data_IF_800165932682
#
_entry.id   IF_800165932682
#
_cell.length_a   1.000
_cell.length_b   1.000
_cell.length_c   1.000
_cell.angle_alpha   90.00
_cell.angle_beta   90.00
_cell.angle_gamma   90.00
#
_symmetry.space_group_name_H-M   'P 1'
#
loop_
_entity.id
_entity.type
_entity.pdbx_description
1 polymer ?
#
# COMPACT_ATOMS: atom_id res chain seq x y z
N UNK A 1 -9.13 0.72 28.41
CA UNK A 1 -8.23 1.74 27.05
C UNK A 1 -9.36 1.47 26.33
N UNK A 2 -9.47 3.21 25.89
CA UNK A 2 -10.72 3.34 24.82
C UNK A 2 -10.35 2.66 23.25
N UNK A 3 -11.20 2.16 22.62
CA UNK A 3 -11.28 1.16 21.84
C UNK A 3 -10.91 2.37 20.57
N UNK A 4 -9.88 2.15 19.93
CA UNK A 4 -9.55 3.19 18.68
C UNK A 4 -10.58 2.91 17.76
N UNK A 5 -11.26 3.02 17.08
CA UNK A 5 -11.96 3.17 15.75
C UNK A 5 -11.34 2.85 14.62
N UNK A 6 -11.05 1.59 13.97
CA UNK A 6 -10.70 1.21 12.45
C UNK A 6 -10.78 2.42 11.93
N UNK A 7 -9.29 2.71 11.23
CA UNK A 7 -9.38 4.27 10.53
C UNK A 7 -8.69 5.13 10.73
N UNK A 8 -8.89 5.52 12.67
CA UNK A 8 -8.58 6.81 13.48
C UNK A 8 -7.07 6.76 13.34
N UNK A 9 -6.39 5.84 13.33
CA UNK A 9 -4.61 5.66 13.43
C UNK A 9 -4.32 6.03 12.27
N UNK A 10 -4.64 5.88 11.26
CA UNK A 10 -4.41 6.27 10.08
C UNK A 10 -4.33 7.36 9.62
N UNK A 11 -5.57 8.26 9.85
CA UNK A 11 -5.99 9.66 9.92
C UNK A 11 -4.98 10.17 10.86
N UNK A 12 -5.15 9.62 11.82
CA UNK A 12 -3.71 10.77 13.11
C UNK A 12 -2.36 10.92 12.20
N UNK A 13 -2.11 9.25 11.91
CA UNK A 13 -0.63 9.03 11.14
C UNK A 13 -0.09 10.13 10.06
N UNK A 14 -1.01 9.88 9.29
CA UNK A 14 -1.18 11.30 7.79
C UNK A 14 -1.06 12.46 7.96
N UNK A 15 -2.16 12.76 9.33
CA UNK A 15 -1.76 14.35 9.59
C UNK A 15 -0.83 14.84 10.33
N UNK A 16 0.12 14.00 10.75
CA UNK A 16 1.09 14.06 11.48
C UNK A 16 2.21 14.54 10.54
N UNK A 17 2.35 13.29 9.71
CA UNK A 17 2.93 13.70 8.30
C UNK A 17 3.01 14.81 7.40
N UNK A 18 1.85 15.15 7.29
CA UNK A 18 1.35 16.41 6.58
C UNK A 18 2.13 17.50 7.32
N UNK A 19 2.16 17.65 8.63
CA UNK A 19 2.26 18.81 9.29
C UNK A 19 3.79 18.89 9.26
N UNK A 20 4.57 17.89 9.34
CA UNK A 20 6.67 17.73 9.34
C UNK A 20 6.50 17.95 7.83
N UNK A 21 6.01 17.58 7.07
CA UNK A 21 6.96 18.77 5.30
C UNK A 21 6.03 19.85 5.76
N UNK A 22 4.75 20.21 5.99
CA UNK A 22 4.65 21.65 6.04
C UNK A 22 5.25 22.34 6.79
N UNK A 23 6.14 21.79 7.93
CA UNK A 23 7.12 22.57 8.32
C UNK A 23 8.35 22.52 8.40
N UNK A 24 8.79 21.81 7.57
CA UNK A 24 10.44 22.18 7.29
C UNK A 24 10.47 21.65 5.93
N UNK A 25 9.42 21.15 5.10
CA UNK A 25 10.05 21.41 4.09
C UNK A 25 10.00 19.72 3.26
N UNK A 26 11.38 19.48 3.94
CA UNK A 26 11.42 18.06 3.54
C UNK A 26 11.62 17.26 4.67
N UNK A 27 11.30 15.97 4.77
CA UNK A 27 12.19 14.71 5.34
C UNK A 27 13.26 13.73 5.94
N UNK A 28 14.20 15.01 5.94
CA UNK A 28 15.55 14.74 5.77
C UNK A 28 15.87 12.78 5.89
N UNK A 29 15.71 12.23 5.25
CA UNK A 29 15.85 10.69 6.03
C UNK A 29 17.31 10.14 5.70
N UNK A 30 18.05 9.56 7.04
CA UNK A 30 19.27 9.47 7.16
C UNK A 30 19.51 7.98 6.92
N UNK A 31 20.08 7.32 5.66
CA UNK A 31 20.39 6.18 5.47
C UNK A 31 21.72 4.93 6.40
N UNK A 32 21.17 3.99 6.09
CA UNK A 32 22.83 3.58 6.82
C UNK A 32 24.05 3.85 6.19
N UNK A 33 24.99 4.05 7.14
CA UNK A 33 26.38 4.77 6.83
C UNK A 33 26.18 6.43 7.17
N UNK A 34 25.22 6.86 7.20
CA UNK A 34 25.20 8.37 7.64
C UNK A 34 24.98 9.49 6.68
N UNK A 35 24.25 8.55 4.98
CA UNK A 35 23.98 9.40 3.98
C UNK A 35 22.43 10.35 4.68
N UNK A 36 22.40 11.40 4.31
CA UNK A 36 21.21 12.44 4.59
C UNK A 36 20.65 12.42 2.85
N UNK A 37 19.64 11.55 2.69
CA UNK A 37 18.30 12.06 1.48
C UNK A 37 17.95 13.37 1.60
N UNK A 38 18.51 14.22 0.86
CA UNK A 38 18.26 16.08 1.05
C UNK A 38 16.49 16.54 0.54
N UNK A 39 16.51 15.46 -0.38
CA UNK A 39 15.07 15.77 -0.84
C UNK A 39 14.17 14.53 -0.95
N UNK A 40 13.70 13.68 -0.06
CA UNK A 40 12.99 12.72 -0.08
C UNK A 40 11.45 13.56 -0.22
N UNK A 41 10.90 13.23 -1.64
CA UNK A 41 9.70 13.02 -1.68
C UNK A 41 8.69 12.03 -1.51
N UNK A 42 7.48 12.53 -1.22
CA UNK A 42 6.22 11.60 -1.22
C UNK A 42 5.44 11.98 -2.39
N UNK A 43 4.96 11.53 -3.32
CA UNK A 43 3.33 11.79 -4.29
C UNK A 43 2.68 10.99 -4.12
N UNK A 44 1.73 11.64 -3.46
CA UNK A 44 0.53 11.34 -3.11
C UNK A 44 -0.57 11.18 -4.24
N UNK A 45 -1.12 10.20 -4.85
CA UNK A 45 -2.11 10.21 -5.49
C UNK A 45 -3.16 11.33 -5.13
N UNK A 46 -4.46 11.88 -6.32
CA UNK A 46 -5.69 12.17 -5.73
C UNK A 46 -6.52 11.06 -5.19
N UNK A 47 -7.14 11.13 -4.12
CA UNK A 47 -8.41 10.02 -3.43
C UNK A 47 -8.86 10.04 -4.79
N UNK A 48 -8.97 8.43 -4.52
CA UNK A 48 -9.80 7.15 -5.53
C UNK A 48 -11.37 8.10 -5.18
N UNK A 49 -12.22 7.70 -6.47
CA UNK A 49 -13.30 7.91 -5.92
C UNK A 49 -14.22 6.66 -6.30
N UNK A 50 -15.47 6.52 -5.13
CA UNK A 50 -16.23 5.20 -4.93
C UNK A 50 -16.26 4.48 -6.10
N UNK A 51 -16.45 4.75 -7.20
CA UNK A 51 -16.92 4.74 -8.55
C UNK A 51 -15.53 3.78 -9.24
N UNK A 52 -14.14 4.06 -8.58
CA UNK A 52 -12.74 3.56 -9.14
C UNK A 52 -12.94 2.22 -7.99
N UNK A 53 -12.89 2.02 -6.98
CA UNK A 53 -12.86 1.33 -5.76
C UNK A 53 -14.00 0.08 -6.46
N UNK A 54 -15.18 0.45 -6.63
CA UNK A 54 -15.82 -0.61 -7.21
C UNK A 54 -15.93 -1.24 -8.28
N UNK A 55 -14.93 -0.38 -9.23
CA UNK A 55 -15.08 -0.98 -10.36
C UNK A 55 -13.48 -1.76 -10.30
N UNK A 56 -12.63 -1.73 -9.18
CA UNK A 56 -11.52 -2.09 -9.13
C UNK A 56 -12.30 -3.76 -8.40
N UNK A 57 -12.70 -3.46 -7.55
CA UNK A 57 -13.66 -5.14 -6.73
C UNK A 57 -14.44 -5.96 -8.02
N UNK A 58 -15.32 -4.95 -8.75
CA UNK A 58 -15.62 -5.52 -10.37
C UNK A 58 -14.83 -6.37 -11.13
N UNK A 59 -13.96 -6.01 -11.54
CA UNK A 59 -12.42 -6.78 -11.97
C UNK A 59 -12.39 -7.82 -11.62
N UNK A 60 -11.63 -7.66 -10.54
CA UNK A 60 -10.87 -9.16 -9.92
C UNK A 60 -12.15 -9.84 -9.20
N UNK A 61 -13.54 -9.56 -9.45
CA UNK A 61 -14.48 -10.02 -8.44
C UNK A 61 -14.23 -10.61 -7.07
N UNK A 62 -13.65 -9.71 -6.37
CA UNK A 62 -13.47 -9.77 -4.83
C UNK A 62 -13.73 -8.75 -4.06
N UNK A 63 -13.84 -8.76 -2.98
CA UNK A 63 -13.75 -7.66 -1.46
C UNK A 63 -12.73 -7.60 -1.36
N UNK A 64 -12.44 -6.06 -1.45
CA UNK A 64 -11.01 -5.98 -0.78
C UNK A 64 -11.10 -5.43 0.60
N UNK A 65 -9.92 -5.62 1.21
CA UNK A 65 -9.58 -5.11 2.89
C UNK A 65 -10.20 -3.64 2.96
N UNK A 66 -10.70 -3.29 4.03
CA UNK A 66 -11.71 -1.92 4.22
C UNK A 66 -10.29 -0.78 4.60
N UNK A 67 -9.34 -1.27 5.44
CA UNK A 67 -7.85 -0.34 5.12
C UNK A 67 -7.64 0.16 4.03
N UNK A 68 -7.46 -0.79 3.05
CA UNK A 68 -6.67 -0.40 1.92
C UNK A 68 -7.70 0.62 0.74
N UNK A 69 -9.00 -0.10 0.83
CA UNK A 69 -9.90 0.87 0.32
C UNK A 69 -10.33 2.36 1.14
N UNK A 70 -9.43 2.24 2.12
CA UNK A 70 -9.50 3.70 3.06
C UNK A 70 -8.18 4.60 2.59
N UNK A 71 -7.32 3.88 2.60
CA UNK A 71 -5.98 4.01 1.64
C UNK A 71 -6.58 4.58 0.46
N UNK A 72 -6.90 3.88 -0.42
CA UNK A 72 -7.54 4.71 -1.64
C UNK A 72 -8.24 5.79 -1.86
N UNK A 73 -9.40 5.59 -0.77
CA UNK A 73 -9.70 7.07 -0.62
C UNK A 73 -9.02 8.19 0.01
N UNK A 74 -8.09 8.09 0.61
CA UNK A 74 -7.47 8.98 1.36
C UNK A 74 -6.23 9.56 -0.40
N UNK A 75 -5.65 8.56 -1.00
CA UNK A 75 -4.90 8.71 -1.86
C UNK A 75 -4.79 7.43 -2.76
N UNK A 76 -4.83 7.38 -4.33
CA UNK A 76 -5.25 6.30 -5.08
C UNK A 76 -3.68 6.17 -5.83
N UNK A 77 -2.87 5.66 -4.63
CA UNK A 77 -1.60 5.06 -5.27
C UNK A 77 -0.76 6.32 -4.15
N UNK A 78 0.32 5.73 -4.14
CA UNK A 78 1.95 6.61 -3.56
C UNK A 78 2.84 6.48 -4.04
N UNK A 79 3.36 7.38 -4.46
CA UNK A 79 5.03 6.92 -5.13
C UNK A 79 6.28 7.55 -3.73
N UNK A 80 7.07 6.52 -3.00
CA UNK A 80 7.64 6.87 -2.04
C UNK A 80 9.23 6.47 -2.39
N UNK A 81 10.13 7.91 -2.01
CA UNK A 81 11.61 7.59 -1.89
C UNK A 81 11.98 5.90 -1.74
N UNK A 82 13.23 5.53 -2.18
CA UNK A 82 13.60 4.47 -1.84
C UNK A 82 13.07 3.16 -2.35
N UNK A 83 11.98 3.56 -3.48
CA UNK A 83 11.52 2.92 -4.66
C UNK A 83 10.43 2.00 -4.13
N UNK A 84 9.42 2.34 -3.09
CA UNK A 84 8.32 1.83 -2.61
C UNK A 84 7.08 2.72 -3.63
N UNK A 85 6.24 1.98 -4.45
CA UNK A 85 5.18 2.56 -4.75
C UNK A 85 4.00 1.25 -4.97
N UNK A 86 3.28 1.85 -4.41
CA UNK A 86 1.63 1.39 -3.80
C UNK A 86 1.06 2.29 -5.33
N UNK A 87 0.16 1.28 -5.88
CA UNK A 87 -0.30 1.23 -7.21
C UNK A 87 -1.68 2.07 -7.54
N UNK A 88 -1.84 2.82 -8.36
CA UNK A 88 -3.64 3.17 -8.75
C UNK A 88 -4.36 2.54 -8.63
N UNK A 89 -5.53 2.26 -9.00
CA UNK A 89 -6.97 1.52 -8.93
C UNK A 89 -6.51 1.20 -10.21
N UNK A 90 -6.17 2.03 -10.99
CA UNK A 90 -5.82 1.47 -12.64
C UNK A 90 -4.49 0.66 -12.85
N UNK A 91 -3.69 1.35 -12.53
CA UNK A 91 -2.81 0.38 -12.55
C UNK A 91 -2.45 -1.21 -11.55
N UNK A 92 -3.24 -1.24 -10.96
CA UNK A 92 -3.58 -2.29 -9.88
C UNK A 92 -3.97 -3.28 -11.21
N UNK A 93 -5.35 -3.64 -11.75
CA UNK A 93 -6.29 -3.97 -12.80
C UNK A 93 -4.97 -3.82 -14.11
N UNK A 94 -4.42 -3.00 -14.46
CA UNK A 94 -3.19 -3.04 -15.44
C UNK A 94 -2.06 -3.97 -15.03
N UNK A 95 -1.54 -3.63 -13.87
CA UNK A 95 -0.24 -4.94 -13.98
C UNK A 95 -0.48 -6.38 -13.19
N UNK A 96 -1.85 -6.69 -13.11
CA UNK A 96 -2.04 -7.55 -12.27
C UNK A 96 -2.13 -8.76 -13.66
N UNK A 97 -2.63 -8.22 -15.03
CA UNK A 97 -3.14 -9.09 -16.01
C UNK A 97 -1.63 -9.60 -16.80
N UNK A 98 0.04 -8.99 -16.17
CA UNK A 98 0.54 -9.34 -16.24
C UNK A 98 1.43 -10.72 -15.13
N UNK A 99 1.08 -10.61 -14.56
CA UNK A 99 1.50 -11.55 -12.70
C UNK A 99 1.04 -13.11 -12.96
N UNK A 100 1.79 -13.51 -12.54
CA UNK A 100 1.68 -15.27 -12.43
C UNK A 100 1.44 -15.54 -10.72
N UNK A 101 0.46 -14.97 -10.13
CA UNK A 101 -0.03 -14.79 -9.05
C UNK A 101 -1.03 -16.12 -8.69
N UNK A 102 -0.95 -16.88 -7.39
CA UNK A 102 -2.66 -17.39 -7.21
C UNK A 102 -3.88 -16.34 -7.07
N UNK A 103 -4.77 -17.00 -7.56
CA UNK A 103 -6.05 -17.16 -7.33
C UNK A 103 -6.33 -16.12 -6.15
N UNK A 104 -7.15 -14.68 -6.35
CA UNK A 104 -7.24 -13.93 -5.33
C UNK A 104 -6.71 -13.52 -4.47
N UNK A 105 -5.03 -13.66 -5.32
CA UNK A 105 -3.29 -12.35 -4.61
C UNK A 105 -3.72 -11.51 -5.67
N UNK A 106 -3.82 -10.28 -5.34
CA UNK A 106 -3.50 -9.28 -6.14
C UNK A 106 -2.57 -8.17 -5.42
N UNK A 107 -1.37 -8.22 -6.45
CA UNK A 107 -0.38 -7.32 -6.43
C UNK A 107 -0.84 -5.43 -6.84
N UNK A 108 -1.06 -5.00 -5.59
CA UNK A 108 -1.09 -3.33 -5.15
C UNK A 108 -0.04 -3.04 -5.34
N UNK A 109 1.38 -3.33 -5.82
CA UNK A 109 2.45 -2.24 -5.08
C UNK A 109 4.10 -2.63 -4.88
N UNK A 110 4.71 -2.40 -5.44
CA UNK A 110 6.46 -2.47 -5.44
C UNK A 110 7.46 -2.05 -4.99
N UNK A 111 8.53 -2.78 -4.57
CA UNK A 111 9.47 -2.27 -3.16
C UNK A 111 10.99 -2.89 -4.52
N UNK A 112 11.26 -1.63 -5.48
CA UNK A 112 12.47 -2.26 -6.31
C UNK A 112 12.04 -3.96 -6.73
N UNK A 113 12.33 -5.14 -6.82
CA UNK A 113 12.04 -6.24 -7.32
C UNK A 113 11.33 -6.81 -6.73
N UNK A 114 10.34 -6.69 -5.63
CA UNK A 114 9.89 -7.08 -4.90
C UNK A 114 8.63 -6.50 -4.74
N UNK A 115 7.56 -7.11 -4.52
CA UNK A 115 5.79 -7.15 -4.71
C UNK A 115 5.05 -6.86 -3.33
N UNK A 116 4.46 -6.03 -3.46
CA UNK A 116 3.69 -6.29 -1.96
C UNK A 116 2.07 -6.81 -3.02
N UNK A 117 1.14 -7.66 -2.06
CA UNK A 117 0.12 -8.94 -2.44
C UNK A 117 -0.46 -8.52 -1.58
N UNK A 118 -2.14 -8.23 -1.68
CA UNK A 118 -3.29 -8.77 -0.92
C UNK A 118 -4.16 -10.18 -1.06
N UNK A 119 -3.82 -11.02 -0.38
CA UNK A 119 -4.74 -12.12 -0.17
C UNK A 119 -6.40 -12.09 0.25
N UNK A 120 -6.90 -11.70 -0.87
CA UNK A 120 -8.51 -11.67 -0.54
C UNK A 120 -9.52 -12.64 0.03
N UNK A 121 -8.54 -14.25 0.00
CA UNK A 121 -9.28 -15.13 0.13
C UNK A 121 -8.86 -15.21 1.70
N UNK A 122 -7.81 -14.93 1.93
CA UNK A 122 -7.22 -15.07 3.54
C UNK A 122 -8.34 -13.49 4.64
N UNK A 123 -8.54 -12.41 3.77
CA UNK A 123 -9.00 -11.47 4.47
C UNK A 123 -10.32 -11.66 4.31
N UNK A 124 -11.04 -12.36 3.77
CA UNK A 124 -12.32 -13.03 3.98
C UNK A 124 -12.51 -14.06 4.74
N UNK A 125 -11.72 -14.59 5.66
CA UNK A 125 -11.25 -15.87 6.49
C UNK A 125 -10.98 -14.84 7.80
N UNK A 126 -11.05 -13.85 8.05
CA UNK A 126 -10.45 -13.10 8.91
C UNK A 126 -8.78 -13.23 9.37
N UNK A 127 -7.89 -13.39 8.03
CA UNK A 127 -6.45 -13.61 8.39
C UNK A 127 -6.34 -12.74 7.77
N UNK A 128 -4.94 -12.38 8.50
CA UNK A 128 -3.88 -11.53 7.54
C UNK A 128 -3.66 -11.60 6.49
N UNK A 129 -4.01 -11.15 5.34
CA UNK A 129 -3.45 -10.43 4.43
C UNK A 129 -2.64 -10.26 3.39
N UNK A 130 -2.13 -9.13 4.06
CA UNK A 130 -0.83 -8.75 3.27
C UNK A 130 0.85 -9.53 2.99
N UNK A 131 1.26 -9.26 2.03
CA UNK A 131 2.33 -10.04 1.95
C UNK A 131 3.30 -9.13 1.24
N UNK A 132 4.51 -9.32 1.44
CA UNK A 132 5.50 -8.90 0.63
C UNK A 132 6.43 -10.15 -0.03
N UNK A 133 6.57 -10.31 -1.27
CA UNK A 133 7.19 -11.13 -2.25
C UNK A 133 8.69 -10.61 -2.41
N UNK A 134 9.69 -10.86 -1.98
CA UNK A 134 10.75 -10.84 -2.44
C UNK A 134 11.31 -11.27 -3.83
N UNK A 135 12.20 -10.80 -4.50
CA UNK A 135 12.13 -11.06 -5.93
C UNK A 135 12.18 -12.52 -6.16
N UNK A 136 13.11 -13.11 -5.38
CA UNK A 136 13.95 -14.44 -5.77
C UNK A 136 13.12 -15.69 -5.05
N UNK A 137 12.00 -15.23 -4.16
CA UNK A 137 11.33 -16.62 -3.38
C UNK A 137 9.86 -16.31 -4.08
N UNK A 138 9.31 -17.53 -3.96
CA UNK A 138 8.54 -18.08 -4.50
C UNK A 138 7.37 -17.84 -3.33
N UNK A 139 6.11 -17.86 -3.66
CA UNK A 139 4.76 -17.22 -2.42
C UNK A 139 4.71 -18.13 -1.64
N UNK A 140 5.71 -19.25 -1.79
CA UNK A 140 5.27 -20.06 -0.40
C UNK A 140 6.71 -19.52 0.57
N UNK A 141 7.51 -19.12 0.45
CA UNK A 141 8.90 -18.39 1.19
C UNK A 141 8.14 -16.98 1.50
N UNK A 142 7.16 -16.23 1.34
CA UNK A 142 7.03 -14.91 1.50
C UNK A 142 6.19 -14.84 2.94
N UNK A 143 6.63 -13.93 3.33
CA UNK A 143 7.16 -13.45 5.09
C UNK A 143 6.13 -12.39 5.33
N UNK A 144 5.29 -12.30 5.92
CA UNK A 144 4.48 -11.63 6.74
C UNK A 144 4.84 -10.02 6.96
N UNK A 145 4.65 -9.28 6.04
CA UNK A 145 4.88 -7.64 6.48
C UNK A 145 3.64 -7.43 7.74
N UNK A 146 4.48 -6.53 8.85
CA UNK A 146 3.83 -6.11 9.80
C UNK A 146 3.71 -4.59 9.37
N UNK A 147 3.44 -4.30 8.13
CA UNK A 147 3.02 -3.02 7.85
C UNK A 147 1.52 -3.11 7.62
N UNK A 148 1.15 -2.41 8.50
CA UNK A 148 -0.56 -1.90 8.17
C UNK A 148 -0.57 -0.90 7.72
N UNK A 149 -1.37 -0.17 6.73
CA UNK A 149 -1.71 0.86 5.69
C UNK A 149 -2.73 1.36 6.80
#
# INVERSE_FOLDING_TARGET
MAKIREGDLIKQTLEGLKRILDSHGAFPLIQPGGFVLEDPYFHFNDPATEKEIADLENFFKVKFPNDYKEFLRLHNGIDIIDGIEILSTNDVIKYNEAQDLPEECILIGYHFDGRYVIDTKRYSNGLDYMFFLDSIDSFEEARESRIEF
#
